data_IF_982983970438
#
_entry.id   IF_982983970438
#
_cell.length_a   1.000
_cell.length_b   1.000
_cell.length_c   1.000
_cell.angle_alpha   90.00
_cell.angle_beta   90.00
_cell.angle_gamma   90.00
#
_symmetry.space_group_name_H-M   'P 1'
#
loop_
_entity.id
_entity.type
_entity.pdbx_description
1 polymer ?
#
# COMPACT_ATOMS: atom_id res chain seq x y z
N UNK A 1 10.75 67.58 32.49
CA UNK A 1 10.06 67.73 31.86
C UNK A 1 9.88 66.46 30.53
N UNK A 2 10.13 65.12 30.90
CA UNK A 2 8.94 63.95 30.92
C UNK A 2 9.04 63.30 29.50
N UNK A 3 10.04 61.94 29.82
CA UNK A 3 9.32 60.44 30.02
C UNK A 3 8.65 59.77 29.26
N UNK A 4 9.06 58.47 28.94
CA UNK A 4 8.93 57.20 28.07
C UNK A 4 9.49 56.61 27.34
N UNK A 5 10.38 56.02 27.81
CA UNK A 5 10.45 54.86 28.25
C UNK A 5 10.38 53.59 27.49
N UNK A 6 12.03 52.58 27.75
CA UNK A 6 12.87 51.72 27.22
C UNK A 6 11.83 50.70 28.07
N UNK A 7 11.20 49.16 27.02
CA UNK A 7 11.59 48.28 27.65
C UNK A 7 11.30 47.63 26.15
N UNK A 8 11.81 46.19 25.89
CA UNK A 8 11.70 45.23 26.38
C UNK A 8 13.07 44.59 26.39
N UNK A 9 13.82 44.10 27.55
CA UNK A 9 14.59 42.94 28.04
C UNK A 9 13.73 41.35 27.94
N UNK A 10 14.34 40.10 27.18
CA UNK A 10 14.00 39.05 27.28
C UNK A 10 14.60 38.26 26.45
N UNK A 11 15.65 37.89 27.33
CA UNK A 11 16.43 36.70 27.19
C UNK A 11 16.00 35.24 27.73
N UNK A 12 15.97 34.52 26.75
CA UNK A 12 15.90 32.46 27.42
C UNK A 12 16.80 32.22 26.13
N UNK A 13 17.95 31.86 25.90
CA UNK A 13 18.49 30.48 26.68
C UNK A 13 18.57 29.36 25.72
N UNK A 14 19.49 28.98 25.22
CA UNK A 14 20.05 27.94 24.67
C UNK A 14 19.39 26.52 25.16
N UNK A 15 18.76 26.03 24.48
CA UNK A 15 18.66 24.30 24.29
C UNK A 15 19.21 23.69 22.97
N UNK A 16 19.94 23.23 22.20
CA UNK A 16 20.75 21.81 22.79
C UNK A 16 19.91 20.89 22.45
N UNK A 17 20.02 20.23 21.29
CA UNK A 17 20.18 18.89 20.80
C UNK A 17 18.93 17.66 21.14
N UNK A 18 18.58 17.62 19.43
CA UNK A 18 18.04 16.14 19.28
C UNK A 18 18.95 16.27 17.64
N UNK A 19 20.27 16.42 18.07
CA UNK A 19 20.69 14.78 16.53
C UNK A 19 19.85 13.48 16.31
N UNK A 20 19.98 13.24 14.91
CA UNK A 20 18.94 11.66 15.28
C UNK A 20 17.48 11.57 15.57
N UNK A 21 16.79 12.36 14.90
CA UNK A 21 15.73 11.10 13.98
C UNK A 21 16.42 11.46 12.06
N UNK A 22 17.53 10.38 12.19
CA UNK A 22 17.44 9.38 10.67
C UNK A 22 16.15 8.81 10.63
N UNK A 23 15.27 9.56 10.35
CA UNK A 23 13.70 8.55 9.43
C UNK A 23 14.51 8.29 8.36
N UNK A 24 15.68 6.95 8.17
CA UNK A 24 15.63 6.39 6.95
C UNK A 24 14.34 5.74 7.02
N UNK A 25 13.71 6.72 5.42
CA UNK A 25 12.91 5.96 4.54
C UNK A 25 13.62 6.82 3.40
N UNK A 26 14.45 5.43 2.57
CA UNK A 26 14.61 4.89 1.64
C UNK A 26 13.78 5.89 0.98
N UNK A 27 14.42 6.90 0.13
CA UNK A 27 13.93 6.97 -1.22
C UNK A 27 13.38 5.98 -2.40
N UNK A 28 13.13 5.39 -2.17
CA UNK A 28 12.43 4.30 -3.13
C UNK A 28 12.14 4.89 -4.21
N UNK A 29 12.67 5.55 -5.31
CA UNK A 29 12.44 6.31 -6.54
C UNK A 29 10.90 5.72 -7.28
N UNK A 30 9.90 5.95 -6.43
CA UNK A 30 8.94 5.50 -7.74
C UNK A 30 8.69 5.77 -8.85
N UNK A 31 9.16 5.19 -9.50
CA UNK A 31 9.33 4.96 -10.98
C UNK A 31 7.84 5.89 -11.25
N UNK A 32 7.27 6.31 -10.80
CA UNK A 32 6.17 7.26 -11.28
C UNK A 32 6.57 8.31 -12.11
N UNK A 33 6.10 8.71 -13.51
CA UNK A 33 6.51 9.84 -13.89
C UNK A 33 5.51 10.86 -13.21
N UNK A 34 6.45 12.23 -13.37
CA UNK A 34 5.63 13.09 -11.97
C UNK A 34 4.55 14.07 -13.13
N UNK A 35 4.57 13.84 -14.34
CA UNK A 35 3.77 14.28 -15.29
C UNK A 35 2.36 13.33 -15.18
N UNK A 36 2.37 12.19 -14.56
CA UNK A 36 1.28 11.44 -14.70
C UNK A 36 -0.04 12.07 -13.17
N UNK A 37 0.73 12.57 -12.33
CA UNK A 37 0.12 12.78 -11.35
C UNK A 37 -0.21 14.31 -11.20
N UNK A 38 -0.06 14.97 -12.13
CA UNK A 38 -0.70 16.20 -12.50
C UNK A 38 -2.13 15.56 -13.24
N UNK A 39 -2.19 15.17 -13.74
CA UNK A 39 -3.37 14.40 -14.59
C UNK A 39 -4.87 14.37 -13.78
N UNK A 40 -6.01 15.03 -14.12
CA UNK A 40 -7.30 15.24 -13.32
C UNK A 40 -7.47 13.75 -13.64
N UNK A 41 -7.26 12.69 -14.59
CA UNK A 41 -7.57 11.43 -14.35
C UNK A 41 -6.74 11.08 -13.32
N UNK A 42 -6.07 11.12 -12.78
CA UNK A 42 -4.71 10.16 -12.03
C UNK A 42 -5.63 10.74 -10.34
N UNK A 43 -5.75 11.81 -10.40
CA UNK A 43 -5.99 12.94 -9.10
C UNK A 43 -7.58 12.41 -8.52
N UNK A 44 -8.12 11.58 -9.00
CA UNK A 44 -9.52 10.72 -8.43
C UNK A 44 -8.54 9.48 -7.94
N UNK A 45 -7.85 9.11 -8.22
CA UNK A 45 -7.03 8.09 -7.61
C UNK A 45 -6.42 7.94 -6.65
N UNK A 46 -6.23 9.69 -6.06
CA UNK A 46 -5.20 9.46 -4.95
C UNK A 46 -5.66 9.33 -3.41
N UNK A 47 -7.04 9.10 -3.44
CA UNK A 47 -6.81 8.92 -2.10
C UNK A 47 -6.68 7.42 -1.71
N UNK A 48 -7.29 6.35 -2.95
CA UNK A 48 -6.71 5.02 -2.90
C UNK A 48 -5.42 4.55 -3.17
N UNK A 49 -4.15 5.30 -3.93
CA UNK A 49 -2.98 5.11 -3.53
C UNK A 49 -2.84 5.56 -1.99
N UNK A 50 -3.10 6.80 -1.67
CA UNK A 50 -2.32 7.29 -0.07
C UNK A 50 -3.21 5.70 0.65
N UNK A 51 -3.98 5.86 0.98
CA UNK A 51 -4.95 4.24 1.45
C UNK A 51 -3.85 3.11 1.44
N UNK A 52 -3.45 2.65 0.24
CA UNK A 52 -2.77 1.50 -0.03
C UNK A 52 -0.98 1.87 0.59
N UNK A 53 -0.42 3.33 0.39
CA UNK A 53 0.68 3.41 1.27
C UNK A 53 0.94 3.47 2.56
N UNK A 54 -0.33 3.74 3.46
CA UNK A 54 -0.81 3.81 4.42
C UNK A 54 -0.82 2.74 4.85
N UNK A 55 -0.88 1.50 4.05
CA UNK A 55 -1.31 0.04 4.56
C UNK A 55 -0.01 -0.99 4.05
N UNK A 56 1.30 -0.05 3.57
CA UNK A 56 2.84 -0.62 3.51
C UNK A 56 3.14 -0.68 2.06
N UNK A 57 1.78 -1.24 1.20
CA UNK A 57 2.03 -1.12 -0.25
C UNK A 57 2.92 0.00 -0.49
N UNK A 58 4.19 -0.52 -1.86
CA UNK A 58 4.64 0.47 -2.66
C UNK A 58 3.78 0.01 -3.63
N UNK A 59 3.76 1.74 -4.53
CA UNK A 59 3.05 1.83 -5.90
C UNK A 59 4.12 1.58 -7.30
N UNK A 60 4.27 0.02 -7.89
CA UNK A 60 5.03 -0.16 -8.78
C UNK A 60 4.60 0.69 -10.37
N UNK A 61 3.62 0.74 -10.32
CA UNK A 61 2.93 1.36 -11.13
C UNK A 61 1.35 1.76 -11.66
N UNK A 62 1.40 3.32 -12.03
CA UNK A 62 0.18 3.96 -12.72
C UNK A 62 0.17 4.36 -14.03
N UNK A 63 -1.02 3.66 -14.50
CA UNK A 63 -1.36 3.96 -16.21
C UNK A 63 -2.48 4.15 -16.12
N UNK A 64 -2.89 5.00 -17.12
CA UNK A 64 -4.05 4.73 -17.83
C UNK A 64 -4.40 3.50 -18.73
N UNK A 65 -5.29 2.66 -18.66
CA UNK A 65 -6.06 1.85 -19.61
C UNK A 65 -6.43 2.34 -20.93
N UNK A 66 -6.78 2.13 -21.82
CA UNK A 66 -7.73 2.47 -23.71
C UNK A 66 -9.14 2.77 -22.72
N UNK A 67 -9.48 2.53 -22.11
CA UNK A 67 -10.68 2.80 -21.31
C UNK A 67 -10.95 3.89 -20.64
N UNK A 68 -9.91 4.77 -20.86
CA UNK A 68 -9.57 6.10 -19.70
C UNK A 68 -9.65 5.71 -18.08
N UNK A 69 -9.97 4.21 -18.04
CA UNK A 69 -9.41 3.84 -16.49
C UNK A 69 -8.42 4.12 -15.71
N UNK A 70 -7.77 4.52 -14.54
CA UNK A 70 -6.61 4.34 -13.90
C UNK A 70 -6.27 3.01 -13.25
N UNK A 71 -5.04 2.48 -13.93
CA UNK A 71 -4.90 1.24 -13.26
C UNK A 71 -3.58 1.32 -12.40
N UNK A 72 -4.07 0.90 -10.99
CA UNK A 72 -2.33 1.02 -9.74
C UNK A 72 -2.27 -0.22 -9.74
N UNK A 73 -0.68 -0.53 -10.04
CA UNK A 73 -0.34 -1.67 -9.65
C UNK A 73 0.53 -0.95 -8.27
N UNK A 74 0.30 -2.04 -7.12
CA UNK A 74 0.81 -1.95 -5.91
C UNK A 74 1.13 -3.18 -5.22
N UNK A 75 2.93 -3.08 -4.56
CA UNK A 75 3.24 -4.42 -4.04
C UNK A 75 3.63 -4.25 -2.65
N UNK A 76 3.65 -5.71 -2.07
CA UNK A 76 3.83 -5.87 -0.60
C UNK A 76 5.10 -7.07 -0.61
N UNK A 77 5.52 -7.60 0.07
CA UNK A 77 6.76 -8.46 0.07
C UNK A 77 5.99 -9.70 -0.31
N UNK A 78 4.46 -9.78 0.01
CA UNK A 78 4.11 -11.74 0.03
C UNK A 78 3.37 -11.28 -1.59
N UNK A 79 2.37 -9.55 -1.98
CA UNK A 79 1.71 -9.51 -3.00
C UNK A 79 1.67 -8.58 -4.13
N UNK A 80 1.20 -8.97 -5.31
CA UNK A 80 1.58 -7.80 -6.55
C UNK A 80 0.21 -7.72 -6.37
N UNK A 81 -0.96 -6.71 -6.04
CA UNK A 81 -2.16 -6.19 -5.83
C UNK A 81 -2.57 -5.29 -7.48
N UNK A 82 -3.39 -5.45 -8.20
CA UNK A 82 -3.62 -4.61 -9.07
C UNK A 82 -5.34 -4.23 -8.95
N UNK A 83 -5.20 -2.98 -9.14
CA UNK A 83 -6.71 -1.98 -8.66
C UNK A 83 -6.59 -0.88 -9.95
N UNK A 84 -8.38 -1.10 -10.20
CA UNK A 84 -8.46 0.05 -11.28
C UNK A 84 -9.96 0.46 -10.66
N UNK A 85 -9.42 1.87 -11.22
CA UNK A 85 -10.05 3.08 -10.90
C UNK A 85 -10.92 3.65 -11.77
N UNK A 86 -11.97 3.93 -11.53
CA UNK A 86 -12.65 5.03 -12.35
C UNK A 86 -12.63 6.33 -12.47
N UNK A 87 -11.98 6.62 -13.66
CA UNK A 87 -12.15 8.18 -13.42
C UNK A 87 -13.02 9.73 -13.28
N UNK A 88 -13.95 9.10 -13.65
CA UNK A 88 -15.24 9.65 -13.40
C UNK A 88 -15.77 9.71 -11.82
N UNK A 89 -15.73 8.75 -11.25
CA UNK A 89 -16.22 8.68 -9.93
C UNK A 89 -15.36 8.79 -8.86
N UNK A 90 -13.88 7.90 -9.52
CA UNK A 90 -13.14 7.86 -8.16
C UNK A 90 -13.41 6.27 -7.19
N UNK A 91 -14.21 5.69 -8.05
CA UNK A 91 -14.74 4.26 -7.27
C UNK A 91 -13.90 3.11 -7.80
N UNK A 92 -13.50 2.06 -7.02
CA UNK A 92 -13.06 0.85 -7.42
C UNK A 92 -13.39 0.19 -8.39
N UNK A 93 -13.02 -0.11 -9.37
CA UNK A 93 -13.80 -0.95 -10.72
C UNK A 93 -13.00 -2.51 -10.44
N UNK A 94 -12.12 -2.68 -9.84
CA UNK A 94 -11.47 -3.99 -9.65
C UNK A 94 -10.18 -3.99 -8.41
N UNK A 95 -10.40 -4.96 -7.81
CA UNK A 95 -9.57 -5.05 -6.94
C UNK A 95 -8.69 -6.57 -6.97
N UNK A 96 -7.49 -6.74 -7.38
CA UNK A 96 -7.09 -8.07 -7.33
C UNK A 96 -6.29 -8.67 -6.89
N UNK A 97 -5.45 -9.90 -6.85
CA UNK A 97 -4.59 -10.12 -6.29
C UNK A 97 -3.87 -10.43 -7.67
N UNK A 98 -2.36 -10.27 -8.31
CA UNK A 98 -2.06 -10.90 -9.56
C UNK A 98 -0.96 -11.26 -9.15
N UNK A 99 0.00 -11.54 -8.00
CA UNK A 99 1.15 -12.46 -7.59
C UNK A 99 1.22 -12.40 -6.43
N UNK A 100 1.20 -14.05 -5.90
CA UNK A 100 1.77 -14.17 -4.69
C UNK A 100 2.96 -14.52 -4.20
N UNK A 101 4.01 -13.77 -4.07
CA UNK A 101 5.06 -13.80 -3.39
C UNK A 101 4.95 -14.67 -2.53
N UNK A 102 4.62 -16.20 -2.48
CA UNK A 102 5.17 -17.10 -1.43
C UNK A 102 6.28 -17.76 -1.31
N UNK A 103 7.07 -17.32 -0.96
CA UNK A 103 8.11 -17.89 -0.27
C UNK A 103 8.40 -19.04 -0.03
N UNK A 104 8.81 -20.38 -1.45
CA UNK A 104 8.33 -21.67 -0.97
C UNK A 104 9.04 -21.52 0.40
N UNK A 105 8.15 -22.79 1.14
CA UNK A 105 8.84 -23.26 1.99
C UNK A 105 9.78 -24.39 1.92
N UNK A 106 11.23 -24.01 2.15
CA UNK A 106 12.34 -24.78 2.06
C UNK A 106 12.11 -26.02 3.04
N UNK A 107 11.12 -27.13 2.36
CA UNK A 107 10.85 -28.68 2.90
C UNK A 107 12.19 -29.37 1.85
N UNK A 108 12.53 -30.11 3.24
CA UNK A 108 13.65 -30.68 3.24
C UNK A 108 13.33 -31.71 2.04
N UNK A 109 13.91 -32.31 0.90
CA UNK A 109 12.97 -33.10 0.21
C UNK A 109 12.51 -34.65 0.70
N UNK A 110 13.15 -35.17 1.91
CA UNK A 110 12.68 -36.07 2.76
C UNK A 110 11.26 -35.46 3.31
N UNK A 111 10.49 -34.46 3.77
CA UNK A 111 9.41 -34.43 3.92
C UNK A 111 8.04 -34.50 2.67
N UNK A 112 8.52 -34.50 1.75
CA UNK A 112 7.55 -34.40 0.24
C UNK A 112 6.86 -35.36 -0.07
N UNK A 113 5.94 -35.54 1.24
CA UNK A 113 5.58 -36.66 1.31
C UNK A 113 4.30 -36.64 0.27
N UNK A 114 3.66 -37.35 -0.70
CA UNK A 114 2.71 -37.63 -1.63
C UNK A 114 2.07 -38.11 -0.79
N UNK A 115 0.58 -36.71 -0.68
CA UNK A 115 -0.59 -37.40 0.29
C UNK A 115 -1.62 -38.03 -0.74
N UNK A 116 -2.18 -38.92 -0.95
CA UNK A 116 -3.31 -39.39 -1.90
C UNK A 116 -4.37 -38.55 -1.32
N UNK A 117 -4.73 -38.04 -2.58
CA UNK A 117 -6.63 -36.90 -2.33
C UNK A 117 -7.28 -38.17 -1.59
N UNK A 118 -7.42 -38.93 -0.41
CA UNK A 118 -8.63 -39.73 -0.35
C UNK A 118 -9.53 -39.06 -0.74
N UNK A 119 -10.68 -40.29 -1.69
CA UNK A 119 -11.67 -39.99 -1.77
C UNK A 119 -12.71 -39.17 -0.71
N UNK A 120 -13.10 -38.05 -1.08
CA UNK A 120 -13.67 -37.52 0.40
C UNK A 120 -15.23 -38.42 0.30
N UNK A 121 -15.67 -38.54 1.44
CA UNK A 121 -16.81 -39.42 1.70
C UNK A 121 -17.69 -37.94 2.08
N UNK A 122 -18.82 -38.69 0.97
CA UNK A 122 -19.93 -37.72 0.67
C UNK A 122 -20.36 -37.91 1.91
N UNK A 123 -20.91 -36.54 2.49
CA UNK A 123 -21.70 -36.62 3.44
C UNK A 123 -22.78 -37.33 4.03
N UNK A 124 -22.51 -38.29 5.12
CA UNK A 124 -23.15 -39.45 5.67
C UNK A 124 -24.71 -38.83 5.16
N UNK A 125 -25.59 -39.29 4.45
CA UNK A 125 -27.00 -39.08 3.83
C UNK A 125 -27.73 -39.01 5.47
N UNK A 126 -28.33 -37.99 6.38
CA UNK A 126 -28.93 -38.06 7.23
C UNK A 126 -29.89 -39.50 6.75
N UNK A 127 -30.08 -40.41 7.38
CA UNK A 127 -30.95 -41.45 6.54
C UNK A 127 -32.76 -40.92 7.56
N UNK A 128 -33.84 -41.04 6.98
CA UNK A 128 -35.14 -40.38 6.95
C UNK A 128 -35.37 -41.23 8.50
N UNK A 129 -34.96 -39.90 9.60
CA UNK A 129 -35.40 -40.70 10.96
C UNK A 129 -36.71 -40.87 11.05
N UNK A 130 -37.56 -41.79 11.08
CA UNK A 130 -38.85 -42.20 12.23
C UNK A 130 -39.38 -40.67 12.87
#
# INVERSE_FOLDING_TARGET
>A
MQSGDIRIRGAAAIVAVCLSVSCVQAQVLAKVDPSILSDPTVERALPVIRALQAQGYTIVSINKTLLNRVRIRAQDSDYLREIVVSPSSGEILRDAVVTEFHPMPNVPPQDQTFVPLLPVEPPAAKGPGQ
#
